data_IF_935201295119
#
_entry.id   IF_935201295119
#
_cell.length_a   1.000
_cell.length_b   1.000
_cell.length_c   1.000
_cell.angle_alpha   90.00
_cell.angle_beta   90.00
_cell.angle_gamma   90.00
#
_symmetry.space_group_name_H-M   'P 1'
#
loop_
_entity.id
_entity.type
_entity.pdbx_description
1 polymer ?
#
# COMPACT_ATOMS: atom_id res chain seq x y z
N UNK A 1 5.22 4.17 24.83
CA UNK A 1 4.65 3.46 24.18
C UNK A 1 2.98 4.41 23.66
N UNK A 2 3.12 5.04 23.15
CA UNK A 2 1.95 5.61 22.12
C UNK A 2 1.26 4.50 21.26
N UNK A 3 0.34 3.87 22.05
CA UNK A 3 -0.59 3.39 20.99
C UNK A 3 -1.41 4.38 20.27
N UNK A 4 -2.06 5.21 20.15
CA UNK A 4 -2.82 6.45 19.35
C UNK A 4 -2.13 6.41 18.12
N UNK A 5 -1.04 6.61 18.11
CA UNK A 5 -0.63 6.33 16.75
C UNK A 5 -0.24 5.38 16.13
N UNK A 6 0.16 3.44 16.88
CA UNK A 6 -0.24 2.50 16.31
C UNK A 6 -1.76 2.57 15.75
N UNK A 7 -2.57 2.56 16.40
CA UNK A 7 -4.24 2.94 15.99
C UNK A 7 -4.05 3.69 14.62
N UNK A 8 -3.79 4.90 14.54
CA UNK A 8 -3.86 5.80 13.84
C UNK A 8 -3.33 5.30 11.99
N UNK A 9 -1.95 4.71 12.46
CA UNK A 9 -1.22 3.94 11.57
C UNK A 9 -2.01 2.90 10.89
N UNK A 10 -2.38 2.23 12.14
CA UNK A 10 -3.22 1.14 11.08
C UNK A 10 -4.80 1.54 10.22
N UNK A 11 -5.03 2.11 10.76
CA UNK A 11 -5.86 3.05 10.06
C UNK A 11 -6.07 3.51 8.86
N UNK A 12 -4.65 4.16 8.57
CA UNK A 12 -4.21 5.01 7.00
C UNK A 12 -3.42 3.80 6.57
N UNK A 13 -2.53 2.67 6.72
CA UNK A 13 -2.51 0.90 6.23
C UNK A 13 -3.61 0.84 5.88
N UNK A 14 -4.51 0.81 6.47
CA UNK A 14 -5.96 -0.30 5.83
C UNK A 14 -6.45 0.49 4.55
N UNK A 15 -6.41 1.79 4.82
CA UNK A 15 -7.00 3.32 3.70
C UNK A 15 -5.93 3.13 2.38
N UNK A 16 -5.17 2.67 2.62
CA UNK A 16 -3.67 2.35 1.79
C UNK A 16 -3.89 1.27 1.13
N UNK A 17 -4.01 0.04 1.95
CA UNK A 17 -4.79 -1.27 1.18
C UNK A 17 -5.95 -1.01 0.56
N UNK A 18 -6.67 -0.85 0.92
CA UNK A 18 -8.22 -0.99 0.51
C UNK A 18 -7.92 0.30 -1.17
N UNK A 19 -7.73 1.19 -0.85
CA UNK A 19 -7.41 2.50 -1.92
C UNK A 19 -6.96 1.09 -3.11
N UNK A 20 -7.51 1.15 -4.54
CA UNK A 20 -7.54 0.58 -5.61
C UNK A 20 -6.44 1.12 -6.04
N UNK A 21 -5.57 0.03 -6.28
CA UNK A 21 -3.93 0.17 -7.24
C UNK A 21 -3.91 -1.23 -8.25
N UNK A 22 -2.38 -1.02 -8.83
CA UNK A 22 -2.57 -2.02 -9.78
C UNK A 22 -2.08 -3.43 -8.90
N UNK A 23 -1.82 -3.74 -8.02
CA UNK A 23 -1.53 -4.44 -6.91
C UNK A 23 -2.78 -5.52 -6.21
N UNK A 24 -3.78 -4.78 -6.00
CA UNK A 24 -5.41 -4.75 -6.15
C UNK A 24 -6.19 -4.99 -7.17
N UNK A 25 -6.15 -4.27 -8.18
CA UNK A 25 -6.84 -5.32 -9.07
C UNK A 25 -5.72 -6.60 -9.74
N UNK A 26 -4.25 -6.55 -10.23
CA UNK A 26 -4.06 -7.81 -10.66
C UNK A 26 -4.35 -8.92 -9.40
N UNK A 27 -4.50 -8.61 -7.68
CA UNK A 27 -4.87 -10.04 -6.79
C UNK A 27 -6.37 -9.92 -7.47
N UNK A 28 -7.32 -9.72 -7.56
CA UNK A 28 -8.66 -9.06 -7.79
C UNK A 28 -8.43 -10.12 -9.52
N UNK A 29 -8.06 -9.46 -10.39
CA UNK A 29 -8.06 -10.45 -11.61
C UNK A 29 -7.94 -11.83 -11.60
N UNK A 30 -6.08 -12.29 -11.23
CA UNK A 30 -6.10 -13.34 -10.80
C UNK A 30 -6.81 -14.39 -10.40
N UNK A 31 -7.31 -13.67 -9.02
CA UNK A 31 -8.74 -14.64 -8.37
C UNK A 31 -9.59 -14.88 -9.07
N UNK A 32 -10.04 -13.83 -10.01
CA UNK A 32 -11.45 -14.37 -10.80
C UNK A 32 -10.89 -15.13 -12.06
N UNK A 33 -9.89 -14.97 -12.90
CA UNK A 33 -10.02 -15.27 -13.46
C UNK A 33 -9.12 -17.26 -13.53
N UNK A 34 -8.36 -17.28 -12.93
CA UNK A 34 -7.56 -18.75 -12.36
C UNK A 34 -7.89 -19.03 -11.00
N UNK A 35 -8.52 -18.30 -10.14
CA UNK A 35 -9.24 -18.79 -8.85
C UNK A 35 -8.77 -18.37 -7.72
N UNK A 36 -8.94 -18.67 -6.63
CA UNK A 36 -8.17 -17.43 -5.31
C UNK A 36 -7.11 -18.03 -5.09
N UNK A 37 -6.54 -19.29 -5.61
CA UNK A 37 -5.44 -19.86 -4.70
C UNK A 37 -3.92 -19.04 -5.71
N UNK A 38 -3.80 -18.95 -7.19
CA UNK A 38 -3.41 -17.84 -7.80
C UNK A 38 -3.57 -16.33 -7.47
N UNK A 39 -4.61 -15.83 -6.88
CA UNK A 39 -4.93 -14.61 -6.13
C UNK A 39 -4.09 -14.38 -4.68
N UNK A 40 -3.98 -15.42 -4.04
CA UNK A 40 -3.50 -15.28 -2.63
C UNK A 40 -2.05 -16.05 -2.96
N UNK A 41 -1.57 -16.90 -4.03
CA UNK A 41 0.02 -16.54 -4.15
C UNK A 41 0.89 -15.34 -4.93
N UNK A 42 0.00 -14.70 -5.40
CA UNK A 42 0.05 -13.26 -5.40
C UNK A 42 0.74 -11.97 -4.30
N UNK A 43 -0.89 -12.46 -3.61
CA UNK A 43 -0.58 -11.48 -2.20
C UNK A 43 0.58 -11.87 -1.46
N UNK A 44 0.80 -13.34 -1.19
CA UNK A 44 2.62 -13.61 -0.62
C UNK A 44 3.18 -13.33 -1.39
N UNK A 45 3.49 -13.16 -1.93
CA UNK A 45 4.13 -12.07 -3.05
C UNK A 45 4.27 -10.83 -2.79
N UNK A 46 3.42 -10.10 -3.08
CA UNK A 46 3.03 -8.72 -2.53
C UNK A 46 3.92 -8.61 -0.88
N UNK A 47 3.01 -9.10 -0.27
CA UNK A 47 3.30 -9.10 1.15
C UNK A 47 5.27 -9.55 1.79
N UNK A 48 5.71 -10.05 1.02
CA UNK A 48 7.42 -10.67 0.75
C UNK A 48 7.92 -9.56 0.94
N UNK A 49 7.64 -8.55 -0.57
CA UNK A 49 8.13 -7.08 -0.60
C UNK A 49 8.29 -6.24 0.06
N UNK A 50 6.85 -6.38 1.18
CA UNK A 50 7.20 -5.36 1.72
C UNK A 50 8.22 -5.70 2.97
N UNK A 51 8.66 -6.35 2.83
CA UNK A 51 10.14 -6.61 3.57
C UNK A 51 10.90 -5.98 3.51
N UNK A 52 11.24 -5.74 1.62
CA UNK A 52 12.41 -5.36 1.69
C UNK A 52 12.04 -3.54 1.92
N UNK A 53 10.90 -2.62 1.63
CA UNK A 53 10.72 -1.69 2.23
C UNK A 53 11.23 -1.58 3.77
N UNK A 54 10.57 -3.04 4.57
CA UNK A 54 10.51 -2.69 5.83
C UNK A 54 12.25 -2.30 6.28
N UNK A 55 12.99 -3.34 5.78
CA UNK A 55 14.44 -3.20 5.61
C UNK A 55 14.90 -2.10 5.14
N UNK A 56 15.05 -1.17 4.14
CA UNK A 56 15.36 0.00 3.63
C UNK A 56 14.94 1.03 5.09
N UNK A 57 13.95 1.28 4.99
CA UNK A 57 13.87 2.40 6.09
C UNK A 57 14.57 2.12 7.27
N UNK A 58 13.81 0.86 7.79
CA UNK A 58 14.47 0.62 9.12
C UNK A 58 16.19 0.54 9.14
N UNK A 59 17.20 0.70 8.51
CA UNK A 59 18.54 1.21 8.25
C UNK A 59 18.70 2.62 7.68
N UNK A 60 18.12 2.76 6.39
CA UNK A 60 18.73 3.97 5.79
C UNK A 60 17.86 4.71 6.54
N UNK A 61 16.62 4.94 6.57
CA UNK A 61 15.85 6.27 7.28
C UNK A 61 16.51 6.68 8.62
N UNK A 62 16.84 5.21 9.77
CA UNK A 62 17.07 5.20 11.04
C UNK A 62 18.17 6.17 11.37
N UNK A 63 19.51 5.85 10.14
CA UNK A 63 21.02 6.79 10.01
C UNK A 63 20.36 8.23 9.59
N UNK A 64 19.75 7.72 8.52
CA UNK A 64 19.22 10.11 8.06
C UNK A 64 18.28 10.30 9.28
N UNK A 65 17.04 10.19 10.09
CA UNK A 65 16.61 10.47 11.22
C UNK A 65 18.02 11.11 12.21
N UNK A 66 19.23 10.23 12.70
CA UNK A 66 20.24 10.51 13.94
C UNK A 66 21.10 11.73 13.46
N UNK A 67 21.11 11.95 11.62
CA UNK A 67 22.10 12.83 11.54
C UNK A 67 21.90 14.02 10.70
N UNK A 68 20.68 14.49 10.59
CA UNK A 68 20.43 15.32 9.46
C UNK A 68 18.71 15.58 9.04
N UNK A 69 18.13 16.67 9.92
CA UNK A 69 16.80 16.93 10.00
C UNK A 69 15.93 17.53 8.71
N UNK A 70 16.59 18.29 8.27
CA UNK A 70 17.16 18.73 6.80
C UNK A 70 16.59 17.39 5.77
N UNK A 71 17.10 16.34 5.64
CA UNK A 71 17.04 16.02 4.64
C UNK A 71 16.02 14.40 4.79
N UNK A 72 15.20 14.62 6.61
CA UNK A 72 14.03 14.07 6.87
C UNK A 72 12.91 15.12 5.90
N UNK A 73 13.19 15.79 6.34
CA UNK A 73 11.89 16.94 5.75
C UNK A 73 12.02 17.41 4.17
N UNK A 74 12.87 16.95 3.55
CA UNK A 74 12.73 16.90 2.02
C UNK A 74 12.36 15.68 1.41
N UNK A 75 12.78 14.83 2.24
CA UNK A 75 12.00 13.01 2.21
C UNK A 75 10.48 13.38 1.94
N UNK A 76 10.44 13.66 3.46
CA UNK A 76 8.60 14.07 3.48
C UNK A 76 7.74 14.56 2.45
N UNK A 77 8.77 16.17 2.38
CA UNK A 77 8.17 16.95 1.50
C UNK A 77 7.88 16.58 -0.09
N UNK A 78 9.16 15.77 -0.62
CA UNK A 78 9.25 14.97 -2.19
C UNK A 78 7.60 14.11 -1.73
N UNK A 79 7.69 13.01 -0.36
CA UNK A 79 6.90 12.28 -0.90
C UNK A 79 5.39 12.89 -0.25
N UNK A 80 5.49 13.45 -0.01
CA UNK A 80 4.11 14.04 0.14
C UNK A 80 3.18 14.84 -1.59
N UNK A 81 4.32 15.38 -2.22
CA UNK A 81 4.01 16.29 -3.30
C UNK A 81 3.78 15.23 -4.54
N UNK A 82 4.35 13.61 -4.08
CA UNK A 82 4.29 12.62 -5.15
C UNK A 82 2.60 12.01 -5.21
N UNK A 83 2.50 11.79 -3.63
CA UNK A 83 1.04 11.39 -3.15
C UNK A 83 0.06 12.58 -3.99
N UNK A 84 0.03 13.46 -3.37
CA UNK A 84 -0.91 14.79 -4.19
C UNK A 84 -0.32 14.30 -5.60
N UNK A 85 0.72 14.38 -6.48
CA UNK A 85 0.69 13.99 -8.09
C UNK A 85 0.14 13.09 -8.41
N UNK A 86 0.00 11.53 -7.42
CA UNK A 86 -0.26 10.71 -7.77
C UNK A 86 -2.39 10.94 -7.28
N UNK A 87 -2.71 11.46 -6.60
CA UNK A 87 -4.24 12.38 -6.41
C UNK A 87 -4.67 12.75 -7.55
N UNK A 88 -3.90 13.49 -8.66
CA UNK A 88 -3.89 14.52 -9.42
C UNK A 88 -4.13 13.42 -10.68
N UNK A 89 -3.41 12.45 -10.75
CA UNK A 89 -3.17 11.32 -11.62
C UNK A 89 -4.41 10.65 -11.99
N UNK A 90 -4.86 10.60 -10.40
CA UNK A 90 -6.34 9.39 -10.64
C UNK A 90 -7.78 10.24 -10.52
N UNK A 91 -7.64 11.66 -10.35
CA UNK A 91 -8.39 12.51 -10.74
C UNK A 91 -8.97 12.73 -12.16
N UNK A 92 -7.59 12.84 -13.06
CA UNK A 92 -7.91 12.85 -14.45
C UNK A 92 -8.32 11.69 -15.24
N UNK A 93 -7.99 10.32 -14.04
CA UNK A 93 -7.92 9.29 -14.63
C UNK A 93 -9.80 9.04 -14.82
N UNK A 94 -10.26 7.60 -16.24
CA UNK A 94 -11.63 7.30 -16.38
C UNK A 94 -11.75 6.74 -15.07
N UNK A 95 -13.17 6.86 -14.71
CA UNK A 95 -14.09 6.34 -13.68
C UNK A 95 -14.26 5.04 -13.96
N UNK A 96 -14.19 4.44 -15.02
CA UNK A 96 -14.41 3.28 -15.65
C UNK A 96 -13.44 2.23 -15.02
N UNK A 97 -13.52 1.43 -14.33
CA UNK A 97 -12.87 -0.22 -13.29
C UNK A 97 -13.26 -1.00 -14.80
N UNK A 98 -12.11 -0.79 -16.14
CA UNK A 98 -12.31 -2.51 -16.91
C UNK A 98 -11.72 -3.34 -16.02
N UNK A 99 -12.51 -4.12 -15.64
CA UNK A 99 -12.34 -5.51 -15.40
C UNK A 99 -11.80 -6.14 -17.17
N UNK A 100 -10.89 -5.73 -17.18
CA UNK A 100 -10.38 -6.43 -18.92
C UNK A 100 -10.30 -7.77 -19.05
N UNK A 101 -10.84 -7.69 -20.02
CA UNK A 101 -11.43 -9.45 -20.73
C UNK A 101 -9.97 -9.92 -21.42
N UNK A 102 -8.93 -9.15 -20.88
CA UNK A 102 -7.73 -9.23 -21.20
C UNK A 102 -7.62 -10.69 -21.01
N UNK A 103 -6.69 -11.72 -21.69
CA UNK A 103 -6.67 -13.53 -21.65
C UNK A 103 -5.22 -13.29 -20.74
N UNK A 104 -5.62 -13.47 -19.52
CA UNK A 104 -4.32 -13.65 -18.44
C UNK A 104 -4.19 -15.05 -18.54
N UNK A 105 -2.45 -14.88 -18.92
CA UNK A 105 -2.23 -16.35 -19.33
C UNK A 105 -1.99 -17.05 -17.84
N UNK A 106 -2.40 -18.23 -17.61
CA UNK A 106 -2.37 -19.06 -16.48
C UNK A 106 -0.56 -19.38 -15.91
N UNK A 107 -0.43 -19.06 -15.02
CA UNK A 107 1.16 -18.71 -14.11
C UNK A 107 0.88 -19.99 -13.20
N UNK A 108 2.09 -20.56 -12.92
CA UNK A 108 2.38 -21.10 -11.64
C UNK A 108 2.21 -20.50 -10.48
N UNK A 109 1.62 -21.37 -9.59
CA UNK A 109 1.97 -20.29 -8.01
C UNK A 109 3.33 -19.71 -7.61
N UNK A 110 4.09 -19.95 -7.91
CA UNK A 110 5.53 -19.79 -7.74
C UNK A 110 6.06 -18.45 -8.77
N UNK A 111 5.53 -18.23 -10.19
CA UNK A 111 5.79 -17.51 -11.19
C UNK A 111 4.92 -16.32 -10.25
N UNK A 112 3.65 -16.20 -9.96
CA UNK A 112 2.47 -15.00 -9.40
C UNK A 112 3.16 -14.67 -8.15
N UNK A 113 3.90 -15.89 -7.33
CA UNK A 113 4.66 -14.95 -6.08
C UNK A 113 5.41 -14.21 -6.34
N UNK A 114 6.65 -14.68 -7.50
CA UNK A 114 7.57 -13.78 -8.13
C UNK A 114 7.03 -12.63 -8.58
N UNK A 115 6.06 -12.82 -8.87
CA UNK A 115 5.39 -11.41 -9.97
C UNK A 115 5.14 -10.55 -8.68
N UNK A 116 3.79 -11.12 -7.83
CA UNK A 116 3.90 -9.99 -6.85
C UNK A 116 4.55 -9.50 -5.66
N UNK A 117 5.99 -10.28 -5.56
CA UNK A 117 6.94 -10.01 -5.05
C UNK A 117 7.97 -8.61 -5.33
N UNK A 118 8.14 -8.61 -7.21
CA UNK A 118 8.49 -7.63 -8.05
C UNK A 118 7.43 -6.79 -8.36
N UNK A 119 6.40 -7.05 -8.18
CA UNK A 119 5.26 -5.95 -8.42
C UNK A 119 5.49 -4.74 -7.32
N UNK A 120 5.06 -4.94 -5.87
CA UNK A 120 5.48 -4.54 -4.54
C UNK A 120 7.10 -3.90 -4.62
N UNK A 121 7.35 -4.68 -4.71
CA UNK A 121 9.26 -4.04 -4.34
C UNK A 121 9.62 -2.67 -5.65
N UNK A 122 8.87 -2.79 -6.69
CA UNK A 122 8.99 -1.73 -7.96
C UNK A 122 8.21 -0.83 -8.07
N UNK A 123 6.87 -1.01 -6.69
CA UNK A 123 5.72 -0.24 -6.34
C UNK A 123 5.82 1.16 -5.90
N UNK A 124 6.61 2.22 -7.15
CA UNK A 124 6.29 4.09 -6.16
C UNK A 124 5.68 4.37 -4.68
N UNK A 125 4.23 3.94 -5.15
CA UNK A 125 3.38 4.07 -4.14
C UNK A 125 3.51 3.88 -2.70
N UNK A 126 4.15 2.74 -2.71
CA UNK A 126 4.61 1.81 -1.76
C UNK A 126 5.57 2.36 -0.86
N UNK A 127 6.85 2.01 -1.96
CA UNK A 127 8.36 2.96 -1.65
C UNK A 127 8.28 4.08 -0.92
N UNK A 128 7.55 5.17 -1.84
CA UNK A 128 7.40 6.51 -0.97
C UNK A 128 6.56 6.39 0.66
N UNK A 129 5.37 5.80 0.52
CA UNK A 129 4.81 5.45 1.83
C UNK A 129 5.71 4.82 2.61
N UNK A 130 6.34 3.83 2.42
CA UNK A 130 7.46 3.93 3.74
C UNK A 130 8.27 4.86 4.11
N UNK A 131 9.12 5.26 3.40
CA UNK A 131 10.16 6.31 3.33
C UNK A 131 9.36 7.36 3.67
N UNK A 132 7.91 7.96 3.52
CA UNK A 132 7.68 9.42 3.82
C UNK A 132 6.76 9.67 5.39
N UNK A 133 5.87 8.11 4.75
CA UNK A 133 4.96 7.99 5.48
C UNK A 133 5.67 7.77 7.83
N UNK A 134 6.21 6.43 7.39
CA UNK A 134 6.77 5.71 8.38
C UNK A 134 7.31 6.21 9.39
N UNK A 135 8.04 7.38 9.17
CA UNK A 135 9.20 8.04 10.00
C UNK A 135 8.44 9.06 10.87
N UNK A 136 6.96 9.13 10.60
CA UNK A 136 5.99 9.93 11.62
C UNK A 136 4.94 9.20 12.35
N UNK A 137 5.17 8.25 12.52
CA UNK A 137 4.70 7.16 13.21
C UNK A 137 5.08 6.54 14.34
N UNK A 138 7.01 7.07 14.55
CA UNK A 138 7.67 6.15 15.53
C UNK A 138 7.10 7.22 17.13
N UNK A 139 7.07 5.72 17.68
CA UNK A 139 5.65 5.65 18.62
C UNK A 139 6.82 5.37 20.54
N UNK A 140 7.67 5.11 20.56
CA UNK A 140 8.78 5.56 21.44
C UNK A 140 9.84 5.66 21.80
N UNK A 141 10.45 6.74 22.52
CA UNK A 141 11.38 7.66 22.94
C UNK A 141 12.45 6.57 23.32
N UNK A 142 12.04 5.21 23.94
CA UNK A 142 13.37 4.03 24.86
C UNK A 142 13.51 3.24 23.92
N UNK A 143 12.63 2.92 22.30
CA UNK A 143 13.12 1.75 21.94
C UNK A 143 13.71 2.53 20.69
N UNK A 144 14.74 1.57 19.87
CA UNK A 144 15.71 1.57 18.90
C UNK A 144 14.56 1.98 18.00
N UNK A 145 15.08 3.15 17.00
CA UNK A 145 14.34 3.45 15.30
C UNK A 145 13.98 2.23 15.11
N UNK A 146 15.19 1.37 14.35
CA UNK A 146 15.22 -0.11 13.47
C UNK A 146 14.18 -0.89 14.29
N UNK A 147 13.92 -1.28 15.36
CA UNK A 147 12.86 -1.78 15.68
C UNK A 147 11.74 -1.72 15.73
N UNK A 148 11.30 -0.26 16.00
CA UNK A 148 10.18 0.58 15.80
C UNK A 148 9.87 0.43 14.79
N UNK A 149 10.69 0.87 13.32
CA UNK A 149 10.18 0.63 11.70
C UNK A 149 9.58 -1.24 11.40
N UNK A 150 10.60 -1.74 12.31
CA UNK A 150 10.00 -3.69 12.04
C UNK A 150 8.50 -3.96 12.71
N UNK A 151 8.06 -3.37 13.84
CA UNK A 151 6.76 -3.32 13.93
C UNK A 151 6.21 -2.34 13.42
N UNK A 152 6.12 -1.52 12.73
CA UNK A 152 5.53 -0.93 11.99
C UNK A 152 5.41 -1.16 10.87
N UNK A 153 6.18 -2.03 10.42
CA UNK A 153 6.50 -2.99 8.86
C UNK A 153 5.41 -4.53 8.78
N UNK A 154 5.69 -4.87 10.23
CA UNK A 154 5.23 -6.09 10.47
C UNK A 154 3.57 -6.05 10.54
N UNK A 155 3.23 -4.69 11.11
CA UNK A 155 1.74 -4.31 11.30
C UNK A 155 1.13 -4.16 10.11
N UNK A 156 1.77 -3.49 8.83
CA UNK A 156 1.68 -3.13 8.10
C UNK A 156 1.71 -4.49 6.85
N UNK A 157 2.21 -4.99 7.16
CA UNK A 157 2.26 -6.59 6.54
C UNK A 157 0.94 -7.32 6.92
N UNK A 158 0.65 -7.30 7.88
CA UNK A 158 -0.52 -7.81 8.97
C UNK A 158 -2.07 -7.76 8.45
N UNK A 159 -1.99 -6.38 8.52
CA UNK A 159 -3.44 -5.88 8.09
C UNK A 159 -3.30 -5.76 6.55
N UNK A 160 -2.22 -5.56 5.58
CA UNK A 160 -2.50 -5.72 4.37
C UNK A 160 -2.32 -7.26 3.60
N UNK A 161 -1.90 -8.05 4.56
CA UNK A 161 -2.53 -9.40 4.66
C UNK A 161 -3.87 -9.62 4.67
N UNK A 162 -4.74 -9.24 5.61
CA UNK A 162 -5.91 -9.57 5.79
C UNK A 162 -6.82 -8.82 4.49
N UNK A 163 -6.62 -7.45 4.27
CA UNK A 163 -6.90 -7.11 3.23
C UNK A 163 -6.95 -7.88 1.85
N UNK A 164 -6.01 -7.40 1.12
CA UNK A 164 -5.57 -8.09 -0.28
C UNK A 164 -6.02 -9.99 -0.44
N UNK A 165 -5.94 -10.44 1.55
CA UNK A 165 -6.67 -12.28 1.28
C UNK A 165 -8.12 -11.65 1.18
N UNK A 166 -8.71 -10.85 1.70
CA UNK A 166 -10.53 -10.83 1.50
C UNK A 166 -10.55 -10.00 0.10
N UNK A 167 -9.97 -9.70 -0.55
CA UNK A 167 -10.06 -9.24 -1.89
C UNK A 167 -9.70 -10.40 -2.93
N UNK A 168 -8.38 -11.36 -2.58
CA UNK A 168 -8.78 -12.84 -3.47
C UNK A 168 -9.66 -13.46 -3.03
N UNK A 169 -9.94 -14.04 -1.77
CA UNK A 169 -10.98 -14.92 -1.42
C UNK A 169 -12.93 -14.56 -1.93
N UNK A 170 -12.82 -12.93 -2.32
CA UNK A 170 -14.08 -12.74 -2.28
C UNK A 170 -14.12 -12.06 -3.51
N UNK A 171 -13.16 -12.53 -4.23
CA UNK A 171 -13.12 -11.36 -5.67
C UNK A 171 -14.23 -11.94 -6.99
N UNK A 172 -14.80 -13.36 -6.63
CA UNK A 172 -16.38 -13.36 -7.46
C UNK A 172 -17.34 -12.18 -6.82
N UNK A 173 -17.77 -12.27 -5.80
CA UNK A 173 -18.57 -11.18 -5.08
C UNK A 173 -18.13 -9.83 -5.82
N UNK A 174 -17.09 -9.71 -5.64
CA UNK A 174 -16.78 -8.26 -5.92
C UNK A 174 -16.41 -8.23 -7.15
N UNK A 175 -16.28 -8.95 -8.12
CA UNK A 175 -16.32 -8.78 -9.44
C UNK A 175 -17.55 -8.55 -10.03
N UNK A 176 -18.64 -9.38 -9.37
CA UNK A 176 -20.57 -9.24 -9.84
C UNK A 176 -21.10 -7.59 -9.66
N UNK A 177 -20.52 -7.59 -7.77
CA UNK A 177 -21.00 -6.09 -7.66
C UNK A 177 -20.55 -5.12 -8.41
N UNK A 178 -19.01 -4.96 -9.10
CA UNK A 178 -18.70 -4.28 -9.85
C UNK A 178 -19.36 -4.08 -11.35
N UNK A 179 -19.89 -5.34 -11.63
CA UNK A 179 -20.34 -5.08 -13.23
C UNK A 179 -21.81 -4.46 -12.61
N UNK A 180 -22.34 -5.26 -11.46
CA UNK A 180 -23.91 -4.52 -11.42
C UNK A 180 -23.79 -2.91 -11.03
N UNK A 181 -22.99 -2.10 -10.63
CA UNK A 181 -23.13 -1.02 -10.09
C UNK A 181 -22.33 0.17 -10.63
N UNK A 182 -22.21 0.56 -12.04
CA UNK A 182 -21.79 1.53 -13.06
C UNK A 182 -20.91 2.46 -12.22
N UNK A 183 -21.64 2.93 -11.04
CA UNK A 183 -20.92 4.63 -10.31
C UNK A 183 -19.68 3.90 -9.17
N UNK A 184 -19.26 2.27 -9.36
CA UNK A 184 -18.37 2.05 -8.22
C UNK A 184 -17.14 2.66 -8.79
N UNK A 185 -16.78 2.57 -9.94
CA UNK A 185 -15.44 3.33 -10.08
C UNK A 185 -14.93 4.32 -9.96
N UNK A 186 -16.42 5.43 -9.80
CA UNK A 186 -16.45 6.63 -9.29
C UNK A 186 -15.92 6.57 -7.72
N UNK A 187 -16.52 6.27 -6.80
CA UNK A 187 -16.12 5.97 -5.21
C UNK A 187 -15.25 5.60 -5.03
N UNK A 188 -14.62 4.32 -5.97
CA UNK A 188 -13.12 3.65 -5.64
C UNK A 188 -11.93 4.86 -5.92
N UNK A 189 -12.07 5.51 -6.85
CA UNK A 189 -11.38 7.10 -7.14
C UNK A 189 -11.57 7.87 -6.35
N UNK A 190 -12.57 8.24 -5.68
CA UNK A 190 -12.85 9.60 -4.71
C UNK A 190 -12.03 8.80 -3.65
N UNK A 191 -11.96 7.66 -3.13
CA UNK A 191 -11.43 6.90 -1.90
C UNK A 191 -10.48 6.95 -1.93
N UNK A 192 -9.46 6.89 -3.73
CA UNK A 192 -7.87 6.65 -3.42
C UNK A 192 -7.65 8.35 -3.64
N UNK A 193 -8.54 9.04 -3.99
CA UNK A 193 -7.82 10.59 -4.15
C UNK A 193 -7.38 11.13 -2.19
N UNK A 194 -8.61 11.27 -1.62
CA UNK A 194 -9.02 11.43 -0.23
C UNK A 194 -8.06 10.43 0.40
N UNK A 195 -7.24 9.02 0.16
CA UNK A 195 -6.70 8.67 0.98
C UNK A 195 -5.39 9.01 0.51
N UNK A 196 -4.86 9.30 -0.46
CA UNK A 196 -3.44 10.01 -1.20
C UNK A 196 -3.38 11.31 -0.55
N UNK A 197 -4.40 12.00 -0.58
CA UNK A 197 -4.51 13.83 -0.35
C UNK A 197 -4.07 13.37 1.57
N UNK A 198 -5.29 12.82 2.28
CA UNK A 198 -5.30 12.24 3.69
C UNK A 198 -3.69 12.36 4.26
N UNK A 199 -3.32 10.89 3.36
CA UNK A 199 -1.32 11.07 3.97
C UNK A 199 -0.56 11.77 4.01
N UNK A 200 -0.93 12.90 2.65
CA UNK A 200 -0.11 13.56 2.05
C UNK A 200 0.19 14.77 3.21
N UNK A 201 -1.30 15.14 4.06
CA UNK A 201 -1.75 16.07 5.01
C UNK A 201 -0.89 15.88 6.05
N UNK A 202 -1.23 14.45 6.58
CA UNK A 202 -0.35 13.67 8.04
C UNK A 202 1.08 13.56 7.84
N UNK A 203 1.56 13.83 6.44
CA UNK A 203 3.35 13.53 6.28
C UNK A 203 3.49 14.92 6.56
N UNK A 204 2.80 15.71 6.18
CA UNK A 204 3.21 17.57 6.43
C UNK A 204 3.14 17.89 7.93
N UNK A 205 2.11 17.44 9.16
CA UNK A 205 1.57 17.41 9.63
C UNK A 205 2.01 16.86 10.98
N UNK A 206 3.30 15.73 10.46
CA UNK A 206 3.70 15.10 11.86
C UNK A 206 5.09 16.26 11.39
N UNK A 207 5.45 15.92 13.37
CA UNK A 207 5.97 17.25 13.96
C UNK A 207 7.32 16.72 14.09
N UNK A 208 7.68 15.20 13.67
CA UNK A 208 8.87 14.44 14.18
C UNK A 208 9.50 14.46 12.48
#
# INVERSE_FOLDING_TARGET
MNYDLLISFTLATSALAISPGPDNIYVLMQSIVNGKKFGLATVAGLISGCLVHTTLVAFGVSALIKENDTLLFIIKLLGALYLLYLAFKVYKSSDKLSLGSEHIPKKSLGQLFKQGFIMNVLNPKVSIFFLAFFPGFLFSDTMSTVIQFYVLGLLFMFVSTIIFSGIAVLAGIISEYIKQHERIGVYLKWLQIIVFVGIAVIIFTSEK
#
